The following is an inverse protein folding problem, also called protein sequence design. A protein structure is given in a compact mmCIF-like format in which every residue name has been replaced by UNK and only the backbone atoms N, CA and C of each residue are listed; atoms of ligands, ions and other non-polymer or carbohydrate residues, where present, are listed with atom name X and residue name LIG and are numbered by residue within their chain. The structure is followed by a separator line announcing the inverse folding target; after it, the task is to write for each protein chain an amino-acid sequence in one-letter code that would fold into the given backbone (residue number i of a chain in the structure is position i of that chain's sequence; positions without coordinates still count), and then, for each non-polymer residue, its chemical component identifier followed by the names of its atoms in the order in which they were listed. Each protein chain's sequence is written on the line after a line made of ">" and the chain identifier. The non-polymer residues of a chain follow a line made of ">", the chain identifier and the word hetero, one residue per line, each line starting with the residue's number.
data_IF_814361304849
#
_entry.id   IF_814361304849
#
_cell.length_a   1.000
_cell.length_b   1.000
_cell.length_c   1.000
_cell.angle_alpha   90.00
_cell.angle_beta   90.00
_cell.angle_gamma   90.00
#
_symmetry.space_group_name_H-M   'P 1'
#
loop_
_entity.id
_entity.type
_entity.pdbx_description
1 polymer ?
#
# COMPACT_ATOMS: atom_id res chain seq x y z
N UNK A 1 -25.66 -20.69 17.11
CA UNK A 1 -24.82 -20.99 15.98
C UNK A 1 -24.29 -20.05 15.30
N UNK A 2 -22.70 -19.90 16.01
CA UNK A 2 -21.58 -19.21 15.39
C UNK A 2 -20.95 -19.88 14.42
N UNK A 3 -21.24 -18.95 13.15
CA UNK A 3 -20.87 -19.05 11.62
C UNK A 3 -19.17 -18.46 12.11
N UNK A 4 -18.29 -19.18 12.85
CA UNK A 4 -16.75 -18.91 12.19
C UNK A 4 -16.71 -19.04 10.79
N UNK A 5 -16.76 -18.25 9.95
CA UNK A 5 -16.17 -18.35 8.43
C UNK A 5 -14.95 -18.86 8.38
N UNK A 6 -14.68 -19.84 7.11
CA UNK A 6 -13.50 -19.89 7.32
C UNK A 6 -12.53 -18.76 7.53
N UNK A 7 -11.20 -18.94 8.09
CA UNK A 7 -10.35 -17.77 8.27
C UNK A 7 -10.12 -17.84 6.94
N UNK A 8 -10.41 -16.15 6.60
CA UNK A 8 -9.74 -15.42 4.96
C UNK A 8 -8.64 -15.72 5.21
N UNK A 9 -7.56 -16.57 4.17
CA UNK A 9 -6.68 -16.61 4.59
C UNK A 9 -5.74 -15.23 4.21
N UNK A 10 -5.64 -14.53 5.42
CA UNK A 10 -4.68 -12.75 4.98
C UNK A 10 -3.32 -12.93 4.62
N UNK A 11 -3.38 -12.63 3.41
CA UNK A 11 -2.08 -12.90 2.61
C UNK A 11 -0.94 -11.79 3.50
N UNK A 12 -0.02 -12.43 4.51
CA UNK A 12 0.89 -11.34 4.89
C UNK A 12 1.49 -10.71 3.58
N UNK A 13 1.91 -9.38 4.28
CA UNK A 13 2.40 -8.52 3.28
C UNK A 13 4.29 -9.09 2.65
N UNK A 14 4.65 -10.01 3.61
CA UNK A 14 5.45 -10.39 3.11
C UNK A 14 5.97 -11.81 1.96
N UNK A 15 4.38 -12.54 2.65
CA UNK A 15 4.77 -13.86 1.41
C UNK A 15 3.81 -13.18 0.52
N UNK A 16 3.30 -12.17 0.13
CA UNK A 16 2.29 -11.64 -0.52
C UNK A 16 4.12 -11.25 -1.52
N UNK A 17 5.12 -10.61 -1.30
CA UNK A 17 6.10 -9.81 -1.67
C UNK A 17 7.00 -11.19 -1.99
N UNK A 18 7.13 -12.16 -1.95
CA UNK A 18 7.76 -13.56 -1.74
C UNK A 18 7.42 -14.37 -3.25
N UNK A 19 6.11 -14.12 -3.04
CA UNK A 19 5.07 -15.01 -4.09
C UNK A 19 5.55 -14.00 -5.52
N UNK A 20 5.35 -12.67 -4.89
CA UNK A 20 4.76 -11.97 -6.83
C UNK A 20 6.56 -11.79 -7.30
N UNK A 21 7.54 -11.73 -6.77
CA UNK A 21 8.74 -11.73 -6.92
C UNK A 21 9.14 -12.98 -8.20
N UNK A 22 8.73 -13.87 -7.70
CA UNK A 22 9.15 -15.27 -7.94
C UNK A 22 7.67 -15.43 -9.32
N UNK A 23 6.98 -15.22 -9.22
CA UNK A 23 5.66 -15.03 -10.05
C UNK A 23 5.84 -14.42 -11.32
N UNK A 24 6.59 -15.05 -12.38
CA UNK A 24 6.64 -13.96 -13.88
C UNK A 24 5.41 -13.98 -14.81
N UNK A 25 4.57 -14.20 -14.42
CA UNK A 25 3.19 -13.83 -15.26
C UNK A 25 2.44 -12.69 -14.46
N UNK A 26 2.47 -11.54 -15.67
CA UNK A 26 1.79 -10.62 -14.52
C UNK A 26 0.17 -10.37 -14.64
N UNK A 27 -0.49 -11.33 -15.06
CA UNK A 27 -1.77 -11.73 -14.86
C UNK A 27 -1.70 -11.72 -13.35
N UNK A 28 -1.15 -12.89 -13.04
CA UNK A 28 -0.93 -13.62 -11.49
C UNK A 28 -0.68 -12.32 -10.79
N UNK A 29 0.87 -11.80 -11.19
CA UNK A 29 1.28 -10.95 -10.07
C UNK A 29 0.08 -9.73 -9.64
N UNK A 30 -1.07 -9.58 -11.00
CA UNK A 30 -1.93 -8.19 -10.90
C UNK A 30 -3.37 -9.09 -9.58
N UNK A 31 -3.37 -10.33 -9.77
CA UNK A 31 -4.39 -10.69 -8.87
C UNK A 31 -3.98 -10.64 -7.37
N UNK A 32 -2.33 -11.26 -7.39
CA UNK A 32 -2.04 -11.35 -6.07
C UNK A 32 -2.05 -9.87 -5.10
N UNK A 33 -1.65 -8.52 -6.41
CA UNK A 33 -1.73 -7.13 -5.40
C UNK A 33 -2.96 -6.95 -5.04
N UNK A 34 -4.17 -7.60 -5.63
CA UNK A 34 -5.60 -6.97 -5.54
C UNK A 34 -6.00 -8.07 -4.26
N UNK A 35 -5.29 -9.40 -3.84
CA UNK A 35 -5.54 -9.74 -2.58
C UNK A 35 -4.51 -9.46 -1.69
N UNK A 36 -3.75 -8.93 -1.90
CA UNK A 36 -3.04 -8.12 -0.48
C UNK A 36 -3.70 -7.07 0.03
N UNK A 37 -4.36 -6.56 -0.97
CA UNK A 37 -4.73 -5.27 -0.72
C UNK A 37 -6.26 -5.29 -0.08
N UNK A 38 -7.22 -6.29 -0.73
CA UNK A 38 -8.37 -6.72 0.04
C UNK A 38 -8.00 -7.36 1.85
N UNK A 39 -6.83 -8.03 1.51
CA UNK A 39 -6.45 -8.89 2.94
C UNK A 39 -5.80 -7.64 3.63
N UNK A 40 -5.64 -6.77 3.27
CA UNK A 40 -4.63 -5.70 4.22
C UNK A 40 -4.91 -4.38 3.85
N UNK A 41 -6.35 -3.79 3.83
CA UNK A 41 -7.28 -2.56 3.61
C UNK A 41 -6.31 -1.24 4.20
N UNK A 42 -5.78 -1.42 5.69
CA UNK A 42 -5.48 -0.74 5.88
C UNK A 42 -3.36 -0.31 5.81
N UNK A 43 -3.11 -1.12 4.80
CA UNK A 43 -1.69 -1.11 4.84
C UNK A 43 -0.73 -0.50 3.68
N UNK A 44 -0.76 0.83 3.80
CA UNK A 44 0.14 1.30 2.75
C UNK A 44 1.22 0.24 2.39
N UNK A 45 2.14 -0.49 3.42
CA UNK A 45 3.11 -1.29 2.63
C UNK A 45 3.03 -2.11 1.88
N UNK A 46 1.37 -2.49 1.33
CA UNK A 46 1.35 -3.18 0.66
C UNK A 46 1.08 -2.44 -1.05
N UNK A 47 1.31 -1.32 -1.60
CA UNK A 47 1.15 -0.62 -2.13
C UNK A 47 2.63 -0.46 -2.97
N UNK A 48 3.59 0.23 -1.63
CA UNK A 48 5.33 -0.12 -1.76
C UNK A 48 5.54 -1.67 -2.13
N UNK A 49 5.52 -2.13 -1.58
CA UNK A 49 5.84 -3.66 -1.78
C UNK A 49 5.42 -3.94 -3.50
N UNK A 50 3.81 -3.76 -3.43
CA UNK A 50 3.82 -3.65 -5.20
C UNK A 50 4.55 -3.02 -5.83
N UNK A 51 5.08 -1.85 -5.81
CA UNK A 51 5.92 -1.36 -6.25
C UNK A 51 7.57 -1.83 -6.80
N UNK A 52 7.77 -2.64 -5.60
CA UNK A 52 9.46 -2.92 -5.42
C UNK A 52 9.06 -4.29 -5.81
N UNK A 53 8.11 -5.15 -6.40
CA UNK A 53 8.10 -6.11 -7.31
C UNK A 53 7.96 -5.49 -8.66
N UNK A 54 7.15 -4.45 -8.89
CA UNK A 54 6.95 -3.80 -10.16
C UNK A 54 8.08 -3.51 -11.00
N UNK A 55 8.94 -3.31 -10.44
CA UNK A 55 10.59 -2.71 -10.23
C UNK A 55 11.54 -3.82 -10.74
N UNK A 56 11.19 -4.85 -9.53
CA UNK A 56 12.04 -6.44 -9.81
C UNK A 56 12.10 -6.84 -11.44
N UNK A 57 10.41 -6.35 -11.48
CA UNK A 57 10.11 -7.22 -13.28
C UNK A 57 10.52 -6.05 -14.26
N UNK A 58 11.41 -5.29 -13.87
CA UNK A 58 11.87 -4.10 -15.15
C UNK A 58 10.54 -3.51 -15.51
N UNK A 59 9.49 -2.90 -14.70
CA UNK A 59 8.90 -1.56 -14.89
C UNK A 59 9.36 -0.51 -14.87
N UNK A 60 8.63 0.56 -15.55
CA UNK A 60 8.98 1.75 -15.82
C UNK A 60 8.85 2.89 -14.78
N UNK A 61 9.56 3.90 -14.50
CA UNK A 61 9.36 4.59 -13.09
C UNK A 61 8.23 5.10 -13.08
N UNK A 62 7.20 5.23 -14.39
CA UNK A 62 5.94 6.04 -14.59
C UNK A 62 4.74 5.47 -14.31
N UNK A 63 5.08 3.88 -14.30
CA UNK A 63 4.15 2.87 -13.84
C UNK A 63 4.16 2.62 -12.51
N UNK A 64 5.16 3.10 -12.05
CA UNK A 64 5.88 3.25 -10.61
C UNK A 64 4.78 4.30 -9.78
N UNK A 65 5.47 5.43 -10.24
CA UNK A 65 4.53 6.57 -9.49
C UNK A 65 3.08 6.30 -9.70
N UNK A 66 2.49 5.76 -10.94
CA UNK A 66 0.43 5.97 -11.37
C UNK A 66 0.32 5.17 -9.76
N UNK A 67 1.04 4.09 -9.88
CA UNK A 67 0.67 2.67 -8.40
C UNK A 67 0.92 3.45 -7.37
N UNK A 68 1.73 4.16 -6.99
CA UNK A 68 2.18 5.20 -5.74
C UNK A 68 1.21 5.85 -4.76
N UNK A 69 1.33 6.77 -6.49
CA UNK A 69 -0.03 7.63 -6.06
C UNK A 69 -1.11 7.56 -6.18
N UNK A 70 -1.66 6.57 -6.42
CA UNK A 70 -2.97 5.86 -6.47
C UNK A 70 -2.92 5.40 -4.61
N UNK A 71 -1.88 4.65 -4.09
CA UNK A 71 -1.61 4.64 -2.84
C UNK A 71 -1.75 5.53 -1.77
N UNK A 72 -1.14 6.83 -2.18
CA UNK A 72 -0.95 7.95 -1.09
C UNK A 72 -2.48 8.29 -1.26
N UNK A 73 -3.08 8.53 -2.64
CA UNK A 73 -4.68 8.96 -2.83
C UNK A 73 -5.38 8.51 -1.34
N UNK A 74 -5.46 6.93 -1.77
CA UNK A 74 -6.17 5.94 -0.64
C UNK A 74 -6.07 6.66 0.64
N UNK A 75 -4.91 6.59 1.05
CA UNK A 75 -4.51 7.31 2.33
C UNK A 75 -4.36 8.62 3.09
N UNK A 76 -4.19 9.76 1.71
CA UNK A 76 -4.28 11.39 2.23
C UNK A 76 -5.86 11.03 2.53
N UNK A 77 -6.77 10.66 1.96
CA UNK A 77 -8.26 10.98 1.98
C UNK A 77 -9.05 9.53 2.07
N UNK A 78 -8.88 8.85 3.19
CA UNK A 78 -9.70 7.38 3.10
C UNK A 78 -11.26 7.77 3.05
N UNK A 79 -11.68 7.73 2.13
CA UNK A 79 -12.98 7.82 1.51
C UNK A 79 -13.77 7.31 2.31
N UNK A 80 -14.29 8.29 3.86
CA UNK A 80 -14.93 7.78 5.17
C UNK A 80 -14.45 8.91 6.03
N UNK A 81 -13.43 9.75 5.98
CA UNK A 81 -12.85 10.39 6.73
C UNK A 81 -13.87 11.89 6.73
N UNK A 82 -15.25 11.70 6.51
CA UNK A 82 -16.05 12.72 6.66
C UNK A 82 -17.15 12.44 8.12
N UNK A 83 -16.92 13.23 8.95
CA UNK A 83 -17.99 13.13 10.00
C UNK A 83 -17.55 12.31 10.34
N UNK A 84 -17.10 12.60 11.87
CA UNK A 84 -17.41 12.17 13.58
C UNK A 84 -17.36 13.51 14.59
N UNK A 85 -17.38 14.58 14.26
CA UNK A 85 -17.73 15.27 15.15
C UNK A 85 -18.24 15.10 16.15
N UNK A 86 -18.12 15.06 17.46
CA UNK A 86 -18.70 14.81 18.94
C UNK A 86 -18.45 13.04 19.35
N UNK A 87 -17.86 13.70 20.61
CA UNK A 87 -18.21 12.36 21.79
C UNK A 87 -17.23 11.11 21.81
N UNK A 88 -16.25 11.11 22.55
CA UNK A 88 -16.29 9.59 23.66
C UNK A 88 -14.68 9.38 23.67
N UNK A 89 -13.69 9.44 24.39
CA UNK A 89 -12.62 8.52 23.89
C UNK A 89 -13.21 7.20 24.73
N UNK A 90 -13.38 6.19 24.06
CA UNK A 90 -13.41 4.65 24.00
C UNK A 90 -13.65 4.20 23.26
N UNK A 91 -12.68 3.28 22.97
CA UNK A 91 -12.53 1.53 22.57
C UNK A 91 -13.63 1.32 21.29
N UNK A 92 -13.40 1.63 19.88
CA UNK A 92 -13.92 0.68 18.92
C UNK A 92 -12.79 0.51 17.33
N UNK A 93 -12.50 -0.60 17.07
CA UNK A 93 -11.18 -0.75 15.76
C UNK A 93 -11.74 -0.34 14.86
N UNK A 94 -11.38 0.79 14.23
CA UNK A 94 -11.48 0.84 12.47
C UNK A 94 -10.49 0.13 11.94
N UNK A 95 -10.77 -0.91 11.35
CA UNK A 95 -10.17 -1.60 10.59
C UNK A 95 -10.30 -0.67 8.76
N UNK A 96 -9.77 -0.10 9.02
CA UNK A 96 -9.46 1.00 7.48
C UNK A 96 -8.33 1.34 7.57
N UNK A 97 -7.90 1.83 6.23
CA UNK A 97 -6.73 2.97 6.09
C UNK A 97 -6.55 4.50 6.73
N UNK A 98 -5.50 4.24 7.56
CA UNK A 98 -5.82 5.54 8.71
C UNK A 98 -4.87 6.33 7.79
N UNK A 99 -5.12 7.69 8.10
CA UNK A 99 -4.42 8.56 7.02
C UNK A 99 -2.78 8.48 7.20
N UNK A 100 -2.13 8.13 6.22
CA UNK A 100 -0.34 8.21 6.28
C UNK A 100 0.12 9.48 6.01
N UNK A 101 1.10 9.88 7.24
CA UNK A 101 1.44 11.28 6.64
C UNK A 101 2.56 11.24 6.14
N UNK A 102 3.14 12.74 5.09
CA UNK A 102 4.12 12.46 3.93
C UNK A 102 5.37 12.51 4.62
N UNK A 103 5.73 12.60 5.88
CA UNK A 103 7.14 11.86 6.33
C UNK A 103 7.12 10.29 6.93
N UNK A 104 5.77 10.07 6.51
CA UNK A 104 5.92 8.17 6.35
C UNK A 104 6.18 7.24 6.11
N UNK A 105 5.56 8.47 4.39
CA UNK A 105 5.96 7.93 3.09
C UNK A 105 7.27 8.01 2.47
N UNK A 106 7.94 9.21 3.03
CA UNK A 106 9.51 9.42 2.49
C UNK A 106 10.09 8.66 3.49
N UNK A 107 9.71 7.97 4.66
CA UNK A 107 10.87 7.05 5.38
C UNK A 107 10.70 5.65 4.61
N UNK A 108 9.67 5.17 4.20
CA UNK A 108 9.62 4.34 2.83
C UNK A 108 9.91 4.38 1.84
N UNK A 109 10.28 5.73 1.16
CA UNK A 109 11.53 5.44 0.48
C UNK A 109 12.53 5.62 0.51
N UNK A 110 13.25 6.53 1.65
CA UNK A 110 14.37 6.15 2.00
C UNK A 110 14.77 4.68 2.31
N UNK A 111 13.66 3.51 2.87
CA UNK A 111 14.25 2.23 3.21
C UNK A 111 14.09 1.40 1.77
N UNK A 112 13.37 1.54 0.58
CA UNK A 112 13.00 1.37 -0.53
C UNK A 112 14.33 1.48 -0.85
N UNK A 113 15.62 2.89 -1.24
CA UNK A 113 16.54 3.19 -1.72
C UNK A 113 17.56 2.44 -1.01
N UNK A 114 17.82 2.08 0.26
CA UNK A 114 18.58 1.47 0.78
C UNK A 114 18.58 -0.29 0.82
N UNK A 115 17.17 -0.57 0.18
CA UNK A 115 16.95 -1.97 -0.55
C UNK A 115 17.55 -1.99 -1.80
N UNK A 116 18.09 -1.59 -2.26
CA UNK A 116 18.24 -1.18 -3.97
C UNK A 116 17.13 -0.97 -4.68
N UNK A 117 16.15 -0.41 -4.25
CA UNK A 117 14.71 -0.15 -4.83
C UNK A 117 15.02 1.32 -5.49
N UNK A 118 15.31 1.87 -6.15
CA UNK A 118 15.79 3.03 -6.57
C UNK A 118 15.09 3.82 -7.38
N UNK A 119 14.32 3.12 -8.10
CA UNK A 119 13.45 3.81 -9.13
C UNK A 119 11.94 3.81 -8.43
N UNK A 120 10.95 2.56 -6.93
CA UNK A 120 10.48 2.76 -6.18
C UNK A 120 10.70 4.02 -5.45
N UNK A 121 11.87 4.32 -4.69
CA UNK A 121 11.95 5.61 -3.78
C UNK A 121 11.86 6.90 -5.20
N UNK A 122 12.74 6.93 -5.65
CA UNK A 122 12.15 8.04 -5.98
C UNK A 122 10.62 8.45 -7.33
N UNK A 123 9.95 6.94 -7.76
CA UNK A 123 8.93 7.49 -8.14
C UNK A 123 7.38 7.71 -7.04
N UNK A 124 7.91 7.25 -5.45
CA UNK A 124 7.64 7.63 -4.40
C UNK A 124 7.58 8.91 -3.61
N UNK A 125 9.28 9.35 -3.79
CA UNK A 125 9.61 11.30 -3.33
C UNK A 125 8.39 11.91 -4.75
N UNK A 126 8.79 11.67 -5.63
CA UNK A 126 7.79 12.71 -6.78
C UNK A 126 6.31 12.29 -6.30
N UNK A 127 5.55 11.30 -6.56
CA UNK A 127 4.23 11.34 -6.20
C UNK A 127 3.64 11.66 -5.15
N UNK A 128 4.71 11.84 -4.16
CA UNK A 128 4.69 12.86 -2.52
C UNK A 128 4.48 13.89 -2.49
N UNK A 129 5.69 14.30 -3.60
CA UNK A 129 5.55 15.93 -4.10
C UNK A 129 4.61 17.05 -4.61
N UNK A 130 3.55 15.84 -5.44
CA UNK A 130 2.59 16.17 -6.19
C UNK A 130 1.45 16.24 -5.62
N UNK A 131 1.04 15.01 -5.05
CA UNK A 131 0.07 14.88 -3.68
C UNK A 131 0.10 15.87 -2.48
N UNK A 132 0.93 16.16 -1.73
CA UNK A 132 1.13 17.45 -0.88
C UNK A 132 1.67 18.77 -1.74
N UNK A 133 0.94 19.66 -2.32
CA UNK A 133 0.80 20.45 -3.18
C UNK A 133 -0.40 20.85 -3.40
N UNK A 134 -0.68 21.30 -1.98
CA UNK A 134 -1.78 22.26 -2.00
C UNK A 134 -1.38 23.61 -1.46
#
# INVERSE_FOLDING_TARGET
>A
MSFAGPPQETISIQDFYDRAINTPDADTRRRLFADVRVSNPGSYQAWVKSAEVEEHWGAEEAKLKTLLSRGITVFKNPAGSGCITDHDHSQHGLVGPQPITKHTWDSEATAAEKRGKQKTAKALREALEESFQD
#
